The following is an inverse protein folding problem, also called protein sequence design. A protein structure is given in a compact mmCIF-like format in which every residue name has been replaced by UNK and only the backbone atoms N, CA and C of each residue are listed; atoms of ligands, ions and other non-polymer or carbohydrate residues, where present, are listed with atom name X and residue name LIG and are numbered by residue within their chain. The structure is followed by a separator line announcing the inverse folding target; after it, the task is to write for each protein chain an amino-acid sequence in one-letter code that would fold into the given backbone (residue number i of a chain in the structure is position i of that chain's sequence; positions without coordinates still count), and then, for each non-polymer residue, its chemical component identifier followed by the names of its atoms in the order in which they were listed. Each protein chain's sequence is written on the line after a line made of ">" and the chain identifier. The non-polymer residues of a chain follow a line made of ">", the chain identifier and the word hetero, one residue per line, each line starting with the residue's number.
data_IF_102455998375
#
_entry.id   IF_102455998375
#
_cell.length_a   1.000
_cell.length_b   1.000
_cell.length_c   1.000
_cell.angle_alpha   90.00
_cell.angle_beta   90.00
_cell.angle_gamma   90.00
#
_symmetry.space_group_name_H-M   'P 1'
#
loop_
_entity.id
_entity.type
_entity.pdbx_description
1 polymer ?
#
# COMPACT_ATOMS: atom_id res chain seq x y z
N UNK A 1 -85.02 11.23 -17.58
CA UNK A 1 -84.82 9.75 -18.03
C UNK A 1 -83.57 10.29 -18.80
N UNK A 2 -82.29 10.02 -18.82
CA UNK A 2 -80.85 9.50 -19.66
C UNK A 2 -80.67 11.49 -20.09
N UNK A 3 -79.55 12.04 -19.85
CA UNK A 3 -78.73 12.23 -20.23
C UNK A 3 -77.44 12.78 -19.75
N UNK A 4 -76.47 11.85 -20.04
CA UNK A 4 -75.30 11.88 -19.66
C UNK A 4 -74.09 11.28 -20.54
N UNK A 5 -74.20 12.65 -21.68
CA UNK A 5 -73.63 12.37 -23.06
C UNK A 5 -72.29 11.78 -22.63
N UNK A 6 -71.84 10.92 -23.49
CA UNK A 6 -70.56 10.56 -24.06
C UNK A 6 -68.82 11.35 -23.82
N UNK A 7 -69.35 12.68 -23.75
CA UNK A 7 -67.87 13.62 -23.57
C UNK A 7 -68.14 14.01 -22.41
N UNK A 8 -68.85 13.78 -21.29
CA UNK A 8 -68.71 13.27 -19.63
C UNK A 8 -67.72 12.19 -19.18
N UNK A 9 -67.59 11.20 -19.96
CA UNK A 9 -67.54 9.99 -19.80
C UNK A 9 -65.30 10.27 -20.02
N UNK A 10 -65.31 10.53 -21.33
CA UNK A 10 -64.33 11.12 -21.83
C UNK A 10 -63.25 11.76 -20.28
N UNK A 11 -64.37 12.81 -20.42
CA UNK A 11 -63.17 13.66 -19.77
C UNK A 11 -63.18 13.21 -17.85
N UNK A 12 -64.08 11.93 -17.61
CA UNK A 12 -63.91 11.67 -16.77
C UNK A 12 -62.80 11.12 -16.25
N UNK A 13 -62.59 10.15 -17.30
CA UNK A 13 -61.39 8.84 -17.93
C UNK A 13 -60.07 9.43 -18.35
N UNK A 14 -59.95 11.35 -18.63
CA UNK A 14 -58.58 11.33 -18.52
C UNK A 14 -58.31 12.33 -17.46
N UNK A 15 -58.96 12.86 -16.67
CA UNK A 15 -58.80 12.89 -14.95
C UNK A 15 -58.36 11.57 -14.19
N UNK A 16 -58.84 10.78 -14.63
CA UNK A 16 -58.33 9.28 -13.95
C UNK A 16 -57.19 8.75 -14.11
N UNK A 17 -56.68 8.93 -15.40
CA UNK A 17 -55.45 8.75 -16.17
C UNK A 17 -54.41 9.89 -15.68
N UNK A 18 -54.61 10.68 -15.50
CA UNK A 18 -53.63 12.19 -15.35
C UNK A 18 -53.70 11.74 -13.80
N UNK A 19 -54.38 11.38 -13.07
CA UNK A 19 -54.43 11.17 -11.23
C UNK A 19 -53.34 9.88 -11.37
N UNK A 20 -53.37 8.90 -11.95
CA UNK A 20 -52.48 7.51 -11.75
C UNK A 20 -51.36 7.55 -11.94
N UNK A 21 -51.41 9.07 -13.73
CA UNK A 21 -49.88 9.44 -13.95
C UNK A 21 -49.13 9.99 -12.57
N UNK A 22 -49.97 10.79 -12.38
CA UNK A 22 -49.34 12.00 -11.00
C UNK A 22 -48.93 11.30 -9.77
N UNK A 23 -49.68 10.30 -9.49
CA UNK A 23 -49.33 8.95 -8.18
C UNK A 23 -47.92 8.29 -8.83
N UNK A 24 -48.14 7.54 -9.96
CA UNK A 24 -46.90 6.98 -10.40
C UNK A 24 -45.91 8.04 -10.29
N UNK A 25 -45.69 8.93 -10.73
CA UNK A 25 -44.61 9.83 -10.56
C UNK A 25 -44.05 10.34 -9.24
N UNK A 26 -45.11 10.52 -8.19
CA UNK A 26 -44.78 10.56 -7.26
C UNK A 26 -44.31 9.38 -6.40
N UNK A 27 -44.79 8.11 -7.03
CA UNK A 27 -44.05 6.89 -6.41
C UNK A 27 -42.80 6.88 -7.01
N UNK A 28 -42.42 6.60 -7.84
CA UNK A 28 -41.25 6.90 -9.10
C UNK A 28 -39.98 7.82 -8.05
N UNK A 29 -40.08 8.91 -7.80
CA UNK A 29 -39.51 9.88 -7.01
C UNK A 29 -39.20 9.64 -5.91
N UNK A 30 -40.45 8.90 -4.73
CA UNK A 30 -40.11 8.58 -3.63
C UNK A 30 -38.88 7.46 -3.55
N UNK A 31 -39.42 5.99 -4.88
CA UNK A 31 -38.29 4.96 -5.07
C UNK A 31 -36.80 5.97 -5.31
N UNK A 32 -36.61 6.68 -6.19
CA UNK A 32 -35.19 7.47 -6.11
C UNK A 32 -34.85 8.17 -5.57
N UNK A 33 -35.89 8.60 -4.39
CA UNK A 33 -35.11 9.19 -3.01
C UNK A 33 -34.24 8.06 -2.33
N UNK A 34 -35.52 7.14 -1.94
CA UNK A 34 -35.25 6.00 -0.92
C UNK A 34 -33.83 4.89 -1.55
N UNK A 35 -33.80 4.66 -3.06
CA UNK A 35 -32.57 4.46 -3.16
C UNK A 35 -31.29 5.39 -3.30
N UNK A 36 -31.20 6.52 -3.35
CA UNK A 36 -30.23 7.50 -3.04
C UNK A 36 -29.72 7.54 -1.69
N UNK A 37 -30.81 7.74 -0.55
CA UNK A 37 -30.10 7.20 0.49
C UNK A 37 -29.59 5.96 1.13
N UNK A 38 -30.08 5.15 0.50
CA UNK A 38 -29.26 3.55 0.88
C UNK A 38 -27.82 3.73 -0.20
N UNK A 39 -27.64 4.15 -1.05
CA UNK A 39 -26.66 4.33 -1.64
C UNK A 39 -25.50 5.12 -0.67
N UNK A 40 -25.95 6.17 0.43
CA UNK A 40 -25.30 7.31 0.57
C UNK A 40 -25.14 5.86 1.75
N UNK A 41 -26.01 5.66 2.48
CA UNK A 41 -25.62 4.54 3.78
C UNK A 41 -25.00 3.44 3.53
N UNK A 42 -25.01 2.90 2.48
CA UNK A 42 -24.12 1.95 2.17
C UNK A 42 -22.71 2.42 1.74
N UNK A 43 -22.36 3.34 0.96
CA UNK A 43 -21.33 4.15 0.69
C UNK A 43 -20.20 4.20 2.14
N UNK A 44 -21.32 4.83 2.94
CA UNK A 44 -20.18 5.55 4.38
C UNK A 44 -20.44 4.57 5.24
N UNK A 45 -20.91 3.19 5.17
CA UNK A 45 -20.91 2.23 5.84
C UNK A 45 -19.72 1.05 5.23
N UNK A 46 -19.24 1.49 3.84
CA UNK A 46 -17.87 0.81 3.28
C UNK A 46 -16.70 1.53 3.81
N UNK A 47 -16.76 3.04 3.55
CA UNK A 47 -16.17 3.86 3.99
C UNK A 47 -15.42 3.61 5.19
N UNK A 48 -16.52 3.56 6.38
CA UNK A 48 -16.43 3.32 7.64
C UNK A 48 -15.89 1.98 8.23
N UNK A 49 -16.06 0.55 7.29
CA UNK A 49 -15.14 -0.73 7.08
C UNK A 49 -14.14 -0.66 6.93
N UNK A 50 -13.39 0.19 5.61
CA UNK A 50 -12.23 0.45 5.13
C UNK A 50 -11.32 1.12 6.27
N UNK A 51 -11.79 1.94 7.01
CA UNK A 51 -10.99 2.81 7.78
C UNK A 51 -11.19 1.93 9.22
N UNK A 52 -11.71 1.50 9.36
CA UNK A 52 -11.57 0.48 10.88
C UNK A 52 -10.39 -0.83 10.70
N UNK A 53 -10.51 -1.53 9.38
CA UNK A 53 -9.49 -2.54 8.75
C UNK A 53 -7.99 -1.62 8.85
N UNK A 54 -8.10 -0.24 8.30
CA UNK A 54 -6.59 0.51 7.86
C UNK A 54 -6.15 0.69 9.69
N UNK A 55 -6.92 1.30 10.56
CA UNK A 55 -7.01 1.63 11.81
C UNK A 55 -6.69 0.20 12.88
N UNK A 56 -6.82 -1.09 12.44
CA UNK A 56 -6.63 -2.30 13.13
C UNK A 56 -5.25 -2.79 12.24
N UNK A 57 -4.85 -2.67 11.29
CA UNK A 57 -3.46 -2.51 10.76
C UNK A 57 -2.50 -2.01 10.91
N UNK A 58 -2.32 -0.81 11.40
CA UNK A 58 -1.70 0.36 12.13
C UNK A 58 -1.94 0.39 13.80
N UNK A 59 -2.70 -0.23 14.37
CA UNK A 59 -2.20 -0.74 15.52
C UNK A 59 -1.40 -1.67 15.83
N UNK A 60 -2.09 -2.91 15.21
CA UNK A 60 -1.01 -4.39 14.87
C UNK A 60 0.57 -3.94 14.10
N UNK A 61 1.05 -3.33 13.49
CA UNK A 61 2.07 -2.71 13.22
C UNK A 61 2.86 -2.10 14.29
N UNK A 62 2.30 -1.18 14.73
CA UNK A 62 2.48 -0.35 16.24
C UNK A 62 2.94 -1.55 16.73
N UNK A 63 1.78 -2.26 17.38
CA UNK A 63 2.19 -3.39 18.19
C UNK A 63 3.31 -4.24 18.31
N UNK A 64 3.96 -4.72 16.57
CA UNK A 64 5.25 -4.99 16.52
C UNK A 64 6.17 -4.69 16.37
N UNK A 65 6.53 -3.16 16.21
CA UNK A 65 7.37 -2.50 16.29
C UNK A 65 7.85 -2.02 17.96
N UNK A 66 7.16 -1.71 18.68
CA UNK A 66 6.80 -1.89 20.61
C UNK A 66 7.71 -3.64 20.36
N UNK A 67 7.19 -4.74 20.19
CA UNK A 67 8.10 -6.04 20.66
C UNK A 67 9.42 -5.71 19.86
N UNK A 68 9.91 -5.09 18.86
CA UNK A 68 10.96 -4.96 18.08
C UNK A 68 11.43 -4.02 18.99
N UNK A 69 13.07 -3.89 18.63
CA UNK A 69 13.88 -2.75 18.93
C UNK A 69 13.84 -1.65 17.87
N UNK A 70 12.93 -1.53 16.91
CA UNK A 70 12.55 -0.51 16.06
C UNK A 70 11.77 0.80 16.67
N UNK A 71 12.03 1.72 16.22
CA UNK A 71 11.20 3.12 16.54
C UNK A 71 9.61 2.65 16.73
N UNK A 72 9.11 3.21 17.51
CA UNK A 72 7.43 3.23 17.27
C UNK A 72 6.97 4.14 15.95
N UNK A 73 7.38 4.65 15.22
CA UNK A 73 6.65 5.61 14.19
C UNK A 73 7.78 4.76 12.31
N UNK A 74 9.15 3.82 12.67
CA UNK A 74 9.57 3.36 11.93
C UNK A 74 8.60 2.64 10.58
N UNK A 75 7.73 1.89 10.97
CA UNK A 75 6.88 1.19 9.75
C UNK A 75 6.08 2.59 9.16
N UNK A 76 5.70 3.39 9.57
CA UNK A 76 4.75 4.71 9.13
C UNK A 76 5.86 5.34 8.35
N UNK A 77 6.62 5.72 8.71
CA UNK A 77 8.23 6.47 7.58
C UNK A 77 8.27 5.87 6.98
N UNK A 78 8.40 4.36 6.69
CA UNK A 78 9.04 4.13 5.73
C UNK A 78 7.92 3.32 4.27
N UNK A 79 6.77 3.70 5.09
CA UNK A 79 5.40 3.42 4.21
C UNK A 79 5.40 4.90 3.22
N UNK A 80 5.49 6.08 4.16
CA UNK A 80 5.25 7.56 3.48
C UNK A 80 6.05 7.51 2.79
N UNK A 81 7.74 6.93 2.61
CA UNK A 81 8.58 7.31 1.54
C UNK A 81 8.26 6.25 0.14
N UNK A 82 8.16 4.63 0.69
CA UNK A 82 7.71 4.08 -0.40
C UNK A 82 6.30 4.83 -1.14
N UNK A 83 5.30 5.42 -0.61
CA UNK A 83 4.41 5.88 -1.65
C UNK A 83 4.79 7.16 -2.35
N UNK A 84 5.66 7.75 -1.38
CA UNK A 84 6.31 8.56 -2.45
C UNK A 84 7.03 8.63 -3.98
N UNK A 85 7.86 7.39 -3.77
CA UNK A 85 8.78 6.72 -5.12
C UNK A 85 7.56 6.31 -5.12
N UNK A 86 6.67 5.57 -4.89
CA UNK A 86 5.64 4.53 -6.28
C UNK A 86 4.72 5.87 -6.75
N UNK A 87 4.50 7.14 -6.44
CA UNK A 87 3.83 8.16 -6.81
C UNK A 87 4.80 8.75 -7.92
N UNK A 88 6.33 8.81 -8.21
CA UNK A 88 6.98 9.54 -8.72
C UNK A 88 7.39 8.14 -9.62
N UNK A 89 6.92 6.98 -9.30
CA UNK A 89 7.47 6.17 -10.60
C UNK A 89 5.56 6.15 -11.53
N UNK A 90 4.81 6.48 -11.21
CA UNK A 90 3.69 6.79 -11.75
C UNK A 90 2.79 5.09 -11.23
N UNK A 91 2.84 4.97 -10.61
CA UNK A 91 2.03 3.30 -9.90
C UNK A 91 0.72 3.87 -10.13
N UNK A 92 -0.08 3.17 -10.38
CA UNK A 92 -1.65 2.91 -10.04
C UNK A 92 -2.16 3.26 -8.54
N UNK A 93 -3.69 3.62 -8.09
CA UNK A 93 -3.72 3.59 -7.54
C UNK A 93 -4.04 2.61 -6.76
N UNK A 94 -4.78 1.62 -7.19
CA UNK A 94 -4.37 0.10 -6.52
C UNK A 94 -2.98 -0.65 -6.24
N UNK A 95 -1.80 -0.41 -7.07
CA UNK A 95 -1.03 -0.90 -6.64
C UNK A 95 0.06 0.32 -5.54
N UNK A 96 -0.53 1.35 -5.57
CA UNK A 96 -0.32 2.34 -4.42
C UNK A 96 -0.52 1.45 -2.86
N UNK A 97 -1.96 1.36 -2.79
CA UNK A 97 -2.50 0.52 -1.69
C UNK A 97 -2.02 -0.63 -1.51
N UNK A 98 -1.70 -1.61 -2.38
CA UNK A 98 -0.70 -2.83 -2.72
C UNK A 98 0.17 -2.70 -1.85
N UNK A 99 1.29 -1.60 -1.80
CA UNK A 99 2.28 -1.23 -1.38
C UNK A 99 2.16 -0.61 0.03
N UNK A 100 1.46 0.19 0.51
CA UNK A 100 1.42 0.69 1.43
C UNK A 100 0.77 -0.59 2.65
N UNK A 101 -0.34 -0.89 2.68
CA UNK A 101 -0.50 -2.19 3.16
C UNK A 101 1.00 -3.39 3.61
N UNK A 102 1.66 -3.25 2.23
CA UNK A 102 2.71 -4.26 2.18
C UNK A 102 3.55 -3.91 3.11
N UNK A 103 4.32 -2.05 3.00
CA UNK A 103 4.92 -1.63 3.95
C UNK A 103 5.14 -1.58 5.14
N UNK A 104 3.60 -1.51 5.57
CA UNK A 104 2.79 -1.31 7.11
C UNK A 104 3.20 -2.77 7.73
N UNK A 105 3.08 -3.95 7.12
CA UNK A 105 3.07 -4.90 7.32
C UNK A 105 4.53 -5.77 6.97
N UNK A 106 5.41 -5.36 6.65
CA UNK A 106 6.29 -6.25 6.10
C UNK A 106 7.21 -6.96 7.10
N UNK A 107 6.97 -6.30 8.52
CA UNK A 107 8.03 -7.25 9.48
C UNK A 107 6.83 -8.53 10.33
N UNK A 108 5.76 -8.31 9.90
CA UNK A 108 4.50 -9.00 10.91
C UNK A 108 5.16 -10.48 11.21
N UNK A 109 5.82 -10.82 9.90
CA UNK A 109 6.47 -12.04 9.99
C UNK A 109 7.59 -12.21 11.30
N UNK A 110 7.79 -11.48 12.22
CA UNK A 110 8.73 -11.08 13.12
C UNK A 110 8.09 -11.62 14.54
N UNK A 111 6.63 -11.93 14.36
CA UNK A 111 5.61 -12.59 15.38
C UNK A 111 6.74 -14.19 15.77
N UNK A 112 6.57 -14.79 14.97
CA UNK A 112 7.31 -16.03 14.47
C UNK A 112 8.37 -16.55 15.22
N UNK A 113 9.69 -15.23 15.41
CA UNK A 113 11.02 -15.24 15.53
C UNK A 113 11.27 -15.40 17.08
N UNK A 114 11.82 -16.09 17.80
CA UNK A 114 11.91 -16.39 19.30
C UNK A 114 12.64 -14.77 19.69
N UNK A 115 12.52 -14.47 21.16
CA UNK A 115 12.87 -13.01 21.52
C UNK A 115 14.61 -12.82 22.38
N UNK A 116 14.76 -14.82 21.89
CA UNK A 116 16.52 -14.83 22.27
C UNK A 116 16.91 -15.09 21.13
N UNK A 117 16.86 -14.47 20.10
CA UNK A 117 17.24 -13.89 18.98
C UNK A 117 16.82 -12.76 18.34
N UNK A 118 15.37 -12.20 18.45
CA UNK A 118 14.85 -10.80 18.38
C UNK A 118 15.63 -9.81 19.13
N UNK A 119 15.61 -10.01 20.31
CA UNK A 119 15.73 -8.87 21.24
C UNK A 119 17.31 -9.17 21.75
N UNK A 120 18.09 -9.96 21.31
CA UNK A 120 19.82 -10.01 21.50
C UNK A 120 20.30 -9.03 21.16
N UNK A 121 21.29 -9.45 22.80
CA UNK A 121 21.99 -7.83 23.05
C UNK A 121 23.12 -8.52 22.04
N UNK A 122 23.50 -8.07 20.98
CA UNK A 122 24.86 -7.96 20.13
C UNK A 122 24.28 -8.76 18.92
N UNK A 123 25.89 -9.40 18.28
CA UNK A 123 25.42 -9.73 16.61
C UNK A 123 24.75 -11.43 16.66
N UNK A 124 23.92 -11.42 15.39
CA UNK A 124 23.69 -13.37 15.77
C UNK A 124 24.22 -13.77 14.93
N UNK A 125 24.14 -15.19 15.41
CA UNK A 125 25.14 -16.07 15.42
C UNK A 125 24.57 -16.42 13.89
N UNK A 126 25.46 -17.08 12.72
CA UNK A 126 24.89 -18.11 11.34
C UNK A 126 23.71 -18.63 11.58
N UNK A 127 23.31 -19.42 12.27
CA UNK A 127 22.16 -20.48 12.47
C UNK A 127 20.90 -18.89 13.42
N UNK A 128 20.96 -18.20 14.31
CA UNK A 128 20.22 -17.09 14.48
C UNK A 128 19.93 -16.48 13.45
N UNK A 129 20.34 -15.65 12.58
CA UNK A 129 20.45 -15.46 11.59
C UNK A 129 19.65 -16.43 10.47
N UNK A 130 20.00 -16.99 10.74
CA UNK A 130 19.05 -18.87 9.48
C UNK A 130 17.17 -18.55 9.94
N UNK A 131 17.50 -18.16 11.30
CA UNK A 131 15.86 -18.31 11.94
C UNK A 131 15.33 -16.70 11.80
N UNK A 132 16.06 -15.67 11.85
CA UNK A 132 16.05 -14.44 11.78
C UNK A 132 15.10 -13.72 10.06
N UNK A 133 16.00 -14.65 9.19
CA UNK A 133 15.74 -15.07 7.57
C UNK A 133 13.91 -15.01 7.16
N UNK A 134 13.74 -16.00 8.53
CA UNK A 134 12.58 -16.95 7.74
C UNK A 134 11.16 -15.48 7.87
N UNK A 135 11.18 -14.58 8.92
CA UNK A 135 10.11 -13.47 8.79
C UNK A 135 9.42 -13.22 7.23
N UNK A 136 10.05 -13.07 6.16
CA UNK A 136 9.52 -12.88 5.14
C UNK A 136 8.31 -14.31 4.83
N UNK A 137 9.00 -14.99 4.64
CA UNK A 137 7.75 -16.01 4.82
C UNK A 137 6.97 -16.59 5.80
N UNK A 138 7.35 -16.21 6.89
CA UNK A 138 6.19 -16.17 8.17
C UNK A 138 5.12 -14.98 7.53
N UNK A 139 5.55 -14.01 7.80
CA UNK A 139 4.87 -12.34 7.38
C UNK A 139 3.82 -12.92 6.27
N UNK A 140 4.31 -13.65 4.71
CA UNK A 140 3.64 -13.97 4.28
C UNK A 140 2.79 -15.37 4.17
N UNK A 141 2.72 -16.44 5.36
CA UNK A 141 2.12 -17.48 5.86
C UNK A 141 1.11 -17.18 6.31
N UNK A 142 1.36 -16.18 7.57
CA UNK A 142 0.32 -14.93 8.24
C UNK A 142 -1.12 -14.41 7.68
N UNK A 143 -0.16 -13.73 6.52
CA UNK A 143 -0.98 -12.74 6.00
C UNK A 143 -1.85 -13.15 4.48
N UNK A 144 -1.57 -14.18 3.93
CA UNK A 144 -2.22 -15.26 2.95
C UNK A 144 -3.63 -15.55 3.45
N UNK A 145 -4.09 -15.76 4.68
CA UNK A 145 -5.33 -15.73 4.58
C UNK A 145 -6.42 -14.87 4.52
N UNK A 146 -6.11 -13.73 4.37
CA UNK A 146 -6.54 -12.33 4.17
C UNK A 146 -6.54 -11.73 2.82
N UNK A 147 -7.85 -12.22 1.95
CA UNK A 147 -7.53 -11.77 1.09
C UNK A 147 -7.63 -10.74 -0.03
N UNK A 148 -7.66 -9.54 0.80
CA UNK A 148 -7.82 -8.06 0.50
C UNK A 148 -6.54 -7.44 0.52
N UNK A 149 -5.36 -8.81 1.60
CA UNK A 149 -3.75 -8.02 1.48
C UNK A 149 -2.97 -9.18 0.08
N UNK A 150 -3.57 -9.81 -0.63
CA UNK A 150 -3.40 -10.51 -0.93
C UNK A 150 -2.22 -10.13 -2.21
N UNK A 151 -2.49 -8.64 -3.06
CA UNK A 151 -1.65 -7.80 -3.64
C UNK A 151 -0.15 -7.34 -2.69
N UNK A 152 -0.55 -7.05 -1.63
CA UNK A 152 0.54 -6.78 -0.57
C UNK A 152 1.55 -7.97 -0.23
N UNK A 153 1.42 -8.55 -0.30
CA UNK A 153 2.07 -10.51 -0.20
C UNK A 153 3.69 -10.34 -0.60
N UNK A 154 3.64 -9.48 -2.12
CA UNK A 154 4.89 -9.57 -2.79
C UNK A 154 5.98 -8.75 -2.22
N UNK A 155 5.66 -7.50 -1.34
CA UNK A 155 6.23 -6.64 -0.52
C UNK A 155 7.23 -7.49 0.84
N UNK A 156 6.04 -7.85 1.72
CA UNK A 156 5.83 -8.77 2.64
C UNK A 156 7.13 -9.78 2.14
N UNK A 157 6.80 -10.58 1.27
CA UNK A 157 7.97 -11.84 1.04
C UNK A 157 9.09 -11.22 0.82
N UNK A 158 9.08 -10.14 -0.23
CA UNK A 158 10.63 -10.10 -1.05
C UNK A 158 11.32 -8.87 -0.59
N UNK A 159 10.91 -8.42 0.67
CA UNK A 159 11.48 -6.77 0.75
C UNK A 159 13.07 -7.50 1.40
N UNK A 160 13.23 -7.65 1.34
CA UNK A 160 14.81 -8.20 1.52
C UNK A 160 15.71 -9.18 0.16
N UNK A 161 14.81 -9.11 -0.72
CA UNK A 161 15.53 -9.35 -1.67
C UNK A 161 16.58 -8.19 -2.60
N UNK A 162 18.10 -8.40 -3.10
CA UNK A 162 18.71 -7.44 -3.72
C UNK A 162 18.87 -7.71 -5.10
N UNK A 163 18.94 -6.27 -5.44
CA UNK A 163 19.31 -6.21 -7.23
C UNK A 163 20.25 -7.30 -7.95
N UNK A 164 21.22 -7.45 -7.27
CA UNK A 164 22.37 -8.52 -7.93
C UNK A 164 21.90 -10.00 -7.04
N UNK A 165 20.46 -10.38 -6.92
CA UNK A 165 20.09 -11.89 -6.23
C UNK A 165 21.05 -12.50 -5.27
N UNK A 166 21.53 -11.43 -4.16
CA UNK A 166 22.41 -12.05 -3.30
C UNK A 166 21.58 -11.45 -2.06
N UNK A 167 20.22 -11.46 -1.97
CA UNK A 167 19.18 -10.97 -1.23
C UNK A 167 18.21 -12.22 -0.66
N UNK A 168 17.02 -12.70 -0.12
CA UNK A 168 16.52 -13.95 0.50
C UNK A 168 14.97 -13.25 0.30
N UNK A 169 14.30 -13.86 0.59
CA UNK A 169 14.14 -15.74 0.86
C UNK A 169 14.53 -16.11 -0.34
N UNK A 170 14.51 -16.02 -1.46
CA UNK A 170 14.55 -16.69 -2.98
C UNK A 170 15.48 -16.32 -3.50
N UNK A 171 16.34 -15.65 -3.68
CA UNK A 171 17.68 -14.74 -4.23
C UNK A 171 17.44 -14.11 -5.45
N UNK A 172 16.20 -13.45 -5.95
CA UNK A 172 15.61 -12.97 -7.18
C UNK A 172 15.98 -11.58 -7.02
N UNK A 173 16.89 -11.62 -8.62
CA UNK A 173 17.59 -10.81 -8.93
C UNK A 173 17.14 -9.66 -9.87
N UNK A 174 17.42 -8.63 -10.11
CA UNK A 174 16.71 -7.59 -11.06
C UNK A 174 15.12 -7.17 -10.97
N UNK A 175 14.44 -7.33 -12.10
CA UNK A 175 13.40 -7.27 -12.51
C UNK A 175 12.04 -8.70 -12.22
N UNK A 176 12.81 -9.76 -11.98
CA UNK A 176 12.42 -10.70 -11.06
C UNK A 176 11.96 -10.41 -9.63
N UNK A 177 12.74 -9.42 -8.68
CA UNK A 177 12.12 -8.63 -7.80
C UNK A 177 10.55 -7.99 -8.05
N UNK A 178 9.67 -8.15 -7.39
CA UNK A 178 8.67 -7.62 -7.55
C UNK A 178 8.57 -6.03 -7.12
N UNK A 179 7.92 -5.23 -8.21
CA UNK A 179 8.22 -3.69 -8.22
C UNK A 179 7.95 -3.29 -6.70
N UNK A 180 7.42 -3.22 -6.32
CA UNK A 180 6.87 -2.60 -4.86
C UNK A 180 7.92 -3.58 -3.87
N UNK A 181 8.31 -4.54 -3.93
CA UNK A 181 9.48 -4.95 -2.75
C UNK A 181 10.62 -3.88 -2.99
N UNK A 182 11.04 -3.97 -4.49
CA UNK A 182 12.32 -3.10 -4.83
C UNK A 182 11.83 -1.45 -4.63
N UNK A 183 10.61 -0.89 -4.48
CA UNK A 183 10.42 0.41 -4.17
C UNK A 183 10.70 0.34 -2.53
N UNK A 184 9.82 -0.38 -2.11
CA UNK A 184 10.58 -1.18 -0.22
C UNK A 184 11.74 -0.69 0.15
N UNK A 185 12.49 -1.54 -0.46
CA UNK A 185 14.07 -1.73 0.02
C UNK A 185 14.25 -0.70 -0.17
N UNK A 186 14.78 0.27 -0.88
CA UNK A 186 14.99 1.80 -1.33
C UNK A 186 14.82 2.68 0.45
N UNK A 187 13.07 2.52 0.05
CA UNK A 187 12.63 2.91 1.50
C UNK A 187 13.09 2.96 3.26
N UNK A 188 13.27 1.62 3.35
CA UNK A 188 13.84 0.90 4.56
C UNK A 188 15.05 1.01 4.30
N UNK A 189 16.05 1.31 3.68
CA UNK A 189 17.23 1.71 3.51
C UNK A 189 17.56 3.17 4.14
N UNK A 190 16.37 3.61 3.56
CA UNK A 190 16.70 4.92 3.83
C UNK A 190 16.38 5.38 5.02
N UNK A 191 15.10 5.25 5.61
CA UNK A 191 15.00 5.34 7.20
C UNK A 191 16.15 4.92 8.07
N UNK A 192 16.22 3.27 7.75
CA UNK A 192 17.34 2.68 8.55
C UNK A 192 18.64 3.36 9.04
N UNK A 193 19.03 4.64 7.82
CA UNK A 193 20.02 5.44 7.32
C UNK A 193 20.14 6.62 8.36
N UNK A 194 19.11 7.27 8.16
CA UNK A 194 18.40 8.47 8.88
C UNK A 194 17.79 8.33 10.10
N UNK A 195 16.55 7.49 10.21
CA UNK A 195 16.35 7.56 11.83
C UNK A 195 17.29 7.51 12.74
N UNK A 196 17.34 8.00 14.23
CA UNK A 196 17.77 7.88 14.69
C UNK A 196 17.61 6.59 15.82
N UNK A 197 18.34 5.73 16.31
CA UNK A 197 17.97 4.16 17.16
C UNK A 197 18.72 4.55 17.93
N UNK A 198 18.15 3.73 18.91
CA UNK A 198 18.66 3.99 20.75
C UNK A 198 20.44 3.49 21.07
N UNK A 199 21.13 2.83 20.17
CA UNK A 199 22.09 2.67 19.88
C UNK A 199 23.30 3.41 18.14
N UNK A 200 22.31 3.80 17.68
CA UNK A 200 23.43 4.67 16.06
C UNK A 200 22.51 6.19 15.86
N UNK A 201 23.23 6.65 15.87
CA UNK A 201 22.89 8.45 15.30
C UNK A 201 22.74 8.54 13.71
N UNK A 202 21.48 9.48 13.64
CA UNK A 202 20.92 9.24 12.72
C UNK A 202 22.29 9.90 11.58
N UNK A 203 22.09 9.65 10.01
CA UNK A 203 23.01 10.01 9.39
C UNK A 203 22.50 11.35 8.53
N UNK A 204 23.63 12.42 8.07
CA UNK A 204 22.85 13.49 7.01
C UNK A 204 22.13 12.87 5.81
N UNK A 205 21.33 12.94 5.84
CA UNK A 205 20.14 12.84 4.86
C UNK A 205 21.36 12.65 3.00
N UNK A 206 22.39 13.42 3.01
CA UNK A 206 23.35 13.37 2.19
C UNK A 206 23.80 12.66 1.91
N UNK A 207 24.69 11.89 2.81
CA UNK A 207 25.26 11.05 3.31
C UNK A 207 24.24 10.09 2.71
N UNK A 208 23.17 9.44 2.68
CA UNK A 208 22.20 8.47 2.67
C UNK A 208 22.13 8.93 1.62
N UNK A 209 21.87 9.88 0.54
CA UNK A 209 21.93 9.53 -0.86
C UNK A 209 22.99 9.31 -1.52
N UNK A 210 24.01 9.64 -1.32
CA UNK A 210 25.46 9.34 -1.60
C UNK A 210 25.04 7.58 -1.45
N UNK A 211 24.95 6.61 -0.24
CA UNK A 211 25.15 5.58 0.25
C UNK A 211 23.98 4.86 -1.02
N UNK A 212 23.13 5.16 -1.03
CA UNK A 212 21.60 4.69 -2.44
C UNK A 212 22.57 4.94 -3.89
N UNK A 213 23.24 5.63 -3.92
CA UNK A 213 23.93 6.02 -5.30
C UNK A 213 24.81 5.15 -5.72
N UNK A 214 25.27 4.62 -4.79
CA UNK A 214 26.56 3.91 -4.88
C UNK A 214 26.15 2.41 -4.75
N UNK A 215 24.97 1.79 -3.99
CA UNK A 215 24.87 0.55 -4.47
C UNK A 215 23.26 0.70 -5.08
N UNK A 216 23.62 1.82 -6.00
CA UNK A 216 22.38 1.42 -7.44
C UNK A 216 22.59 0.01 -7.90
N UNK A 217 22.12 -0.94 -8.36
CA UNK A 217 22.49 -1.57 -9.48
C UNK A 217 23.26 -3.07 -8.85
N UNK A 218 23.36 -3.07 -7.47
CA UNK A 218 24.38 -3.74 -6.55
C UNK A 218 22.48 -4.54 -5.56
N UNK A 219 22.73 -3.63 -5.11
CA UNK A 219 21.45 -3.61 -3.73
C UNK A 219 20.24 -3.36 -4.58
N UNK A 220 19.91 -1.86 -4.66
CA UNK A 220 18.87 -1.73 -5.19
C UNK A 220 18.64 -1.51 -6.51
N UNK A 221 17.39 -1.24 -7.41
CA UNK A 221 16.50 -0.82 -8.61
C UNK A 221 17.46 0.54 -8.86
N UNK A 222 18.16 0.55 -9.96
CA UNK A 222 18.73 2.01 -10.16
C UNK A 222 17.42 2.94 -10.65
N UNK A 223 16.44 2.37 -11.37
CA UNK A 223 15.26 3.02 -11.47
C UNK A 223 14.56 3.85 -9.97
N UNK A 224 14.60 2.85 -9.24
CA UNK A 224 13.47 3.09 -7.89
C UNK A 224 14.60 4.08 -7.46
N UNK A 225 15.97 3.98 -7.26
CA UNK A 225 16.58 4.82 -6.59
C UNK A 225 16.88 6.29 -7.07
N UNK A 226 16.85 6.28 -8.71
CA UNK A 226 16.64 7.86 -9.37
C UNK A 226 15.27 7.95 -8.66
N UNK A 227 14.37 7.53 -9.14
CA UNK A 227 12.67 7.99 -8.58
C UNK A 227 12.97 8.52 -7.62
N UNK A 228 13.42 8.17 -6.28
CA UNK A 228 13.66 8.26 -5.08
C UNK A 228 14.30 10.03 -5.06
N UNK A 229 15.05 10.04 -5.41
CA UNK A 229 16.24 11.26 -5.70
C UNK A 229 15.39 12.26 -6.57
N UNK A 230 14.75 12.22 -7.32
CA UNK A 230 14.06 12.61 -8.08
C UNK A 230 12.89 13.37 -6.38
N UNK A 231 12.12 12.40 -6.22
CA UNK A 231 11.30 12.87 -5.53
C UNK A 231 11.70 13.75 -3.88
N UNK A 232 12.49 13.57 -3.63
CA UNK A 232 13.41 14.45 -2.67
C UNK A 232 13.80 15.62 -2.95
N UNK A 233 14.18 16.12 -4.12
CA UNK A 233 14.77 17.25 -4.70
C UNK A 233 16.32 16.98 -5.05
N UNK A 234 16.35 15.98 -5.24
CA UNK A 234 17.95 15.35 -5.35
C UNK A 234 18.11 14.81 -6.31
N UNK A 235 18.19 14.88 -7.94
CA UNK A 235 17.70 14.21 -8.78
C UNK A 235 19.14 13.88 -9.67
N UNK A 236 19.50 12.23 -9.67
CA UNK A 236 20.70 11.95 -10.20
C UNK A 236 21.26 13.10 -11.85
N UNK A 237 22.56 13.23 -11.85
CA UNK A 237 22.49 13.39 -12.80
C UNK A 237 21.98 12.71 -14.05
N UNK A 238 21.95 13.17 -15.61
CA UNK A 238 21.15 12.34 -16.18
C UNK A 238 22.09 10.67 -16.37
N UNK A 239 21.89 9.69 -16.74
CA UNK A 239 22.45 8.72 -17.76
C UNK A 239 23.32 9.01 -18.49
N UNK A 240 24.58 9.44 -18.22
CA UNK A 240 25.23 9.79 -19.91
C UNK A 240 24.64 8.69 -20.96
N UNK A 241 23.97 9.40 -21.74
CA UNK A 241 23.21 8.69 -22.41
C UNK A 241 23.28 7.64 -23.51
N UNK A 242 22.84 7.04 -24.16
CA UNK A 242 23.47 6.01 -25.45
C UNK A 242 23.72 6.95 -26.48
N UNK A 243 24.70 7.50 -27.14
CA UNK A 243 24.76 7.71 -27.82
C UNK A 243 25.28 7.12 -29.30
N UNK A 244 24.11 6.43 -29.63
CA UNK A 244 23.88 5.36 -30.55
C UNK A 244 22.69 5.95 -31.61
N UNK A 245 23.14 5.99 -33.17
CA UNK A 245 22.40 6.37 -33.99
C UNK A 245 21.40 7.09 -34.52
N UNK A 246 21.40 8.52 -34.49
CA UNK A 246 20.46 9.09 -35.80
C UNK A 246 21.93 9.89 -36.82
N UNK A 247 22.20 9.11 -38.29
CA UNK A 247 22.46 9.59 -38.75
C UNK A 247 22.80 8.08 -39.74
#
# INVERSE_FOLDING_TARGET
>A
MFAGGPTDLASSTLRACQQRLAATEAQLLSYAQDLRVLYQVERAHREQIEQAYHSTLVALSRALDLRDTETEEHSLRVTDCALTIGRTLGLAPADLTALELGAMLHDVGKIGIPDSILRKPGPLSAQEWGVMRRHPQLGYEILSAVDFLASSLPVVLHHHEKWDGTGYPDGLSGEAIPLAARIFAVADAFDAMTASRPYKSALPPEIAFERLRADAGRHFDPRVVSAFLEAVGHPAAPPASAALGRS
#
